data_IF_666479708747
#
_entry.id   IF_666479708747
#
_cell.length_a   1.000
_cell.length_b   1.000
_cell.length_c   1.000
_cell.angle_alpha   90.00
_cell.angle_beta   90.00
_cell.angle_gamma   90.00
#
_symmetry.space_group_name_H-M   'P 1'
#
loop_
_entity.id
_entity.type
_entity.pdbx_description
1 polymer ?
#
# COMPACT_ATOMS: atom_id res chain seq x y z
N UNK A 1 1.44 1.83 2.30
CA UNK A 1 -0.19 1.04 3.07
C UNK A 1 -0.42 1.46 4.56
N UNK A 2 0.46 0.50 5.14
CA UNK A 2 0.06 0.36 6.98
C UNK A 2 0.49 1.08 7.28
N UNK A 3 1.60 1.63 7.18
CA UNK A 3 1.98 3.14 7.68
C UNK A 3 1.45 4.61 7.98
N UNK A 4 0.75 4.19 6.81
CA UNK A 4 -0.49 6.03 6.12
C UNK A 4 -1.85 5.19 7.68
N UNK A 5 -2.01 3.85 7.52
CA UNK A 5 -3.25 3.59 7.47
C UNK A 5 -3.01 3.38 9.47
N UNK A 6 -2.19 2.87 9.77
CA UNK A 6 -1.43 2.37 11.58
C UNK A 6 -2.33 3.79 12.57
N UNK A 7 -2.13 4.75 11.99
CA UNK A 7 -2.50 6.01 13.59
C UNK A 7 -1.93 5.42 14.62
N UNK A 8 -2.25 5.73 15.74
CA UNK A 8 -1.91 5.70 16.97
C UNK A 8 -1.96 4.32 17.77
N UNK A 9 -2.98 3.23 17.34
CA UNK A 9 -3.57 2.34 17.66
C UNK A 9 -3.41 0.62 16.75
N UNK A 10 -2.90 1.33 15.23
CA UNK A 10 -2.89 0.07 14.71
C UNK A 10 -4.04 -0.80 14.29
N UNK A 11 -5.59 -0.55 14.77
CA UNK A 11 -6.36 -1.22 14.65
C UNK A 11 -7.41 -1.19 13.31
N UNK A 12 -7.10 0.35 12.59
CA UNK A 12 -7.66 0.16 11.48
C UNK A 12 -6.85 -0.56 10.72
N UNK A 13 -5.14 -0.98 10.21
CA UNK A 13 -4.79 -2.16 9.02
C UNK A 13 -5.05 -3.87 9.69
N UNK A 14 -5.66 -4.14 10.99
CA UNK A 14 -6.10 -4.77 11.17
C UNK A 14 -7.51 -5.69 10.60
N UNK A 15 -8.07 -7.10 10.40
CA UNK A 15 -9.21 -7.84 9.74
C UNK A 15 -10.36 -6.98 10.48
N UNK A 16 -11.51 -6.61 10.10
CA UNK A 16 -12.69 -5.88 10.78
C UNK A 16 -12.86 -7.03 12.25
N UNK A 17 -13.19 -8.26 11.96
CA UNK A 17 -13.37 -8.77 13.19
C UNK A 17 -12.04 -9.08 14.24
N UNK A 18 -10.75 -9.08 13.68
CA UNK A 18 -9.91 -9.05 14.55
C UNK A 18 -9.80 -7.25 15.53
N UNK A 19 -9.74 -6.17 14.63
CA UNK A 19 -9.96 -4.78 15.61
C UNK A 19 -11.12 -5.27 16.28
N UNK A 20 -12.14 -5.62 16.19
CA UNK A 20 -13.90 -5.79 16.90
C UNK A 20 -13.56 -6.89 18.64
N UNK A 21 -12.69 -7.53 18.05
CA UNK A 21 -12.09 -8.44 19.33
C UNK A 21 -11.06 -7.75 20.00
N UNK A 22 -10.57 -7.29 19.34
CA UNK A 22 -8.95 -6.56 20.21
C UNK A 22 -10.06 -5.54 21.19
N UNK A 23 -10.96 -4.74 20.42
CA UNK A 23 -11.42 -3.95 21.18
C UNK A 23 -12.39 -4.22 22.41
N UNK A 24 -12.92 -5.21 21.92
CA UNK A 24 -13.71 -6.04 23.62
C UNK A 24 -12.90 -6.51 24.33
N UNK A 25 -11.81 -6.93 24.16
CA UNK A 25 -11.03 -7.57 24.95
C UNK A 25 -10.12 -6.13 25.99
N UNK A 26 -9.76 -5.27 25.25
CA UNK A 26 -9.44 -3.69 26.10
C UNK A 26 -10.64 -3.39 26.63
N UNK A 27 -11.57 -3.37 26.42
CA UNK A 27 -13.30 -2.78 27.24
C UNK A 27 -13.49 -3.96 28.68
N UNK A 28 -13.19 -4.84 28.48
CA UNK A 28 -13.11 -6.12 29.53
C UNK A 28 -11.77 -5.99 30.10
N UNK A 29 -10.37 -5.56 30.22
CA UNK A 29 -9.46 -5.86 30.61
C UNK A 29 -9.12 -7.39 30.67
N UNK A 30 -9.33 -8.09 29.46
CA UNK A 30 -8.78 -9.52 29.44
C UNK A 30 -7.80 -9.44 28.55
N UNK A 31 -7.25 -10.92 28.25
CA UNK A 31 -6.08 -10.76 27.52
C UNK A 31 -5.95 -10.74 25.97
N UNK A 32 -5.64 -9.60 25.06
CA UNK A 32 -5.66 -9.05 23.61
C UNK A 32 -5.52 -10.66 22.77
N UNK A 33 -6.44 -10.58 22.09
CA UNK A 33 -6.32 -11.29 20.76
C UNK A 33 -4.46 -11.16 20.05
N UNK A 34 -4.24 -11.89 19.45
CA UNK A 34 -3.17 -11.99 18.10
C UNK A 34 -3.55 -10.74 17.47
N UNK A 35 -2.80 -9.97 17.20
CA UNK A 35 -3.07 -8.92 15.84
C UNK A 35 -3.03 -9.83 14.51
N UNK A 36 -3.93 -9.63 13.71
CA UNK A 36 -3.91 -10.23 12.49
C UNK A 36 -4.21 -8.79 11.25
N UNK A 37 -2.72 -8.44 10.44
CA UNK A 37 -3.31 -7.90 9.43
C UNK A 37 -4.20 -7.87 8.48
N UNK A 38 -4.81 -7.10 8.14
CA UNK A 38 -6.02 -7.33 6.87
C UNK A 38 -5.03 -7.72 5.30
N UNK A 39 -5.51 -8.26 4.52
CA UNK A 39 -5.48 -8.45 3.34
C UNK A 39 -4.92 -7.50 2.41
N UNK A 40 -3.86 -7.81 1.40
CA UNK A 40 -3.20 -6.59 0.88
C UNK A 40 -4.26 -5.87 -0.38
N UNK A 41 -5.22 -6.73 -0.38
CA UNK A 41 -6.40 -5.58 -1.35
C UNK A 41 -7.79 -4.70 -0.33
N UNK A 42 -7.89 -5.15 0.69
CA UNK A 42 -8.71 -4.48 2.17
C UNK A 42 -7.88 -3.67 2.40
N UNK A 43 -6.43 -4.08 2.43
CA UNK A 43 -5.78 -2.80 2.52
C UNK A 43 -5.55 -1.71 1.64
N UNK A 44 -5.59 -1.59 0.73
CA UNK A 44 -5.70 -0.62 -0.72
C UNK A 44 -7.18 -0.28 -0.84
N UNK A 45 -8.06 -0.91 -0.37
CA UNK A 45 -9.54 -0.28 -0.10
C UNK A 45 -9.63 0.63 0.99
N UNK A 46 -9.05 0.66 1.77
CA UNK A 46 -9.10 1.10 3.22
C UNK A 46 -8.31 2.51 3.11
N UNK A 47 -7.38 3.11 2.45
CA UNK A 47 -6.97 3.99 1.83
C UNK A 47 -7.78 4.94 0.96
N UNK A 48 -8.64 4.55 0.37
CA UNK A 48 -9.83 5.42 -0.72
C UNK A 48 -10.97 5.77 0.06
N UNK A 49 -10.96 5.14 2.08
CA UNK A 49 -12.10 5.35 2.64
C UNK A 49 -11.75 6.14 3.92
N UNK A 50 -12.95 6.72 4.44
CA UNK A 50 -12.92 7.40 5.96
C UNK A 50 -12.54 6.95 7.14
N UNK A 51 -11.65 5.47 6.43
CA UNK A 51 -10.61 5.28 7.56
C UNK A 51 -9.06 5.86 7.68
N UNK A 52 -8.71 6.97 6.47
CA UNK A 52 -7.84 7.33 6.20
C UNK A 52 -8.14 8.99 7.22
N UNK A 53 -9.20 9.06 7.58
CA UNK A 53 -9.34 10.72 7.90
C UNK A 53 -8.77 10.52 9.60
N UNK A 54 -7.68 10.35 9.77
CA UNK A 54 -6.90 10.17 11.20
C UNK A 54 -6.30 11.81 11.93
N UNK A 55 -5.97 12.38 10.99
CA UNK A 55 -5.82 14.07 11.09
C UNK A 55 -6.64 14.76 10.33
N UNK A 56 -6.84 15.97 10.75
CA UNK A 56 -6.83 17.28 10.16
C UNK A 56 -6.93 17.42 8.84
N UNK A 57 -5.63 17.23 8.06
CA UNK A 57 -5.04 17.61 7.08
C UNK A 57 -5.12 15.53 6.04
N UNK A 58 -5.59 14.79 6.51
CA UNK A 58 -5.61 13.73 6.12
C UNK A 58 -6.26 13.61 4.51
N UNK A 59 -5.43 12.99 3.89
CA UNK A 59 -6.57 12.94 2.41
C UNK A 59 -6.78 11.29 2.38
N UNK A 60 -7.95 11.00 1.27
CA UNK A 60 -8.30 9.67 0.71
C UNK A 60 -7.88 9.52 -0.49
N UNK A 61 -7.31 8.27 -0.82
CA UNK A 61 -6.62 8.49 -2.07
C UNK A 61 -7.96 7.80 -3.29
N UNK A 62 -7.66 8.40 -4.18
CA UNK A 62 -8.96 8.50 -5.97
C UNK A 62 -8.04 7.84 -6.52
N UNK A 63 -8.61 6.24 -6.86
CA UNK A 63 -8.21 5.26 -7.59
C UNK A 63 -8.45 5.73 -8.86
N UNK A 64 -8.34 5.20 -9.81
CA UNK A 64 -8.11 5.24 -11.54
C UNK A 64 -8.81 3.48 -11.54
N UNK A 65 -9.51 3.37 -12.88
CA UNK A 65 -10.38 1.82 -13.29
C UNK A 65 -8.51 1.04 -13.03
N UNK A 66 -7.61 2.15 -13.88
CA UNK A 66 -6.18 1.20 -14.60
C UNK A 66 -5.54 0.75 -13.36
N UNK A 67 -4.85 2.11 -12.03
CA UNK A 67 -5.06 1.29 -10.95
C UNK A 67 -5.04 0.18 -10.41
N UNK A 68 -6.91 0.20 -10.41
CA UNK A 68 -6.89 -0.76 -9.54
C UNK A 68 -6.77 -2.19 -10.57
N UNK A 69 -6.76 -1.96 -11.54
CA UNK A 69 -6.60 -3.21 -12.59
C UNK A 69 -4.94 -3.80 -11.97
N UNK A 70 -4.07 -2.58 -11.74
CA UNK A 70 -2.47 -3.01 -11.44
C UNK A 70 -2.25 -3.26 -10.31
N UNK A 71 -3.06 -2.93 -9.20
CA UNK A 71 -3.07 -3.55 -7.76
C UNK A 71 -3.61 -4.48 -7.47
N UNK A 72 -4.54 -5.14 -8.16
CA UNK A 72 -5.26 -6.95 -8.59
C UNK A 72 -4.14 -7.80 -9.28
N UNK A 73 -3.43 -7.47 -10.13
CA UNK A 73 -2.37 -8.06 -11.05
C UNK A 73 -1.09 -8.04 -9.62
N UNK A 74 -1.23 -7.17 -9.03
CA UNK A 74 0.68 -6.91 -7.91
C UNK A 74 0.38 -7.84 -7.22
N UNK A 75 -1.09 -8.29 -6.38
CA UNK A 75 -1.76 -8.90 -5.75
C UNK A 75 -1.08 -10.70 -5.55
N UNK A 76 -1.76 -10.76 -6.88
CA UNK A 76 -1.51 -12.11 -8.03
C UNK A 76 -0.20 -12.06 -8.39
N UNK A 77 0.48 -11.48 -8.70
CA UNK A 77 2.16 -11.45 -8.89
C UNK A 77 2.53 -11.38 -7.23
N UNK A 78 2.40 -10.94 -6.23
CA UNK A 78 2.74 -11.36 -4.89
C UNK A 78 2.44 -12.52 -4.27
N UNK A 79 0.82 -12.85 -4.53
CA UNK A 79 0.96 -14.57 -4.09
C UNK A 79 1.18 -15.63 -4.30
N UNK A 80 1.39 -15.70 -5.88
CA UNK A 80 2.32 -16.20 -6.60
C UNK A 80 3.88 -16.15 -6.26
N UNK A 81 4.28 -15.46 -5.61
CA UNK A 81 5.62 -14.99 -5.13
C UNK A 81 6.20 -16.08 -4.06
N UNK A 82 5.05 -15.32 -3.27
CA UNK A 82 4.95 -15.85 -1.58
C UNK A 82 4.93 -17.29 -1.56
N UNK A 83 3.90 -18.13 -2.54
CA UNK A 83 3.44 -19.27 -2.32
C UNK A 83 4.44 -20.48 -3.41
N UNK A 84 5.03 -20.17 -3.75
CA UNK A 84 6.47 -20.31 -4.27
C UNK A 84 5.43 -21.56 -5.41
N UNK A 85 4.17 -21.13 -6.21
CA UNK A 85 3.92 -21.80 -7.31
C UNK A 85 4.72 -21.70 -8.33
N UNK A 86 5.15 -23.26 -8.88
CA UNK A 86 5.82 -23.37 -10.07
C UNK A 86 4.83 -22.68 -11.36
N UNK A 87 5.43 -21.91 -11.76
CA UNK A 87 5.01 -20.67 -13.10
C UNK A 87 6.18 -20.93 -14.22
N UNK A 88 5.82 -21.25 -15.47
CA UNK A 88 6.75 -20.58 -16.39
C UNK A 88 6.59 -19.52 -16.54
N UNK A 89 7.66 -18.34 -15.82
CA UNK A 89 6.79 -16.61 -16.10
C UNK A 89 7.74 -16.50 -16.91
N UNK A 90 6.21 -16.32 -17.70
CA UNK A 90 5.91 -15.64 -19.20
C UNK A 90 6.00 -14.13 -18.55
N UNK A 91 7.08 -13.65 -17.85
CA UNK A 91 7.07 -12.02 -17.73
C UNK A 91 6.73 -11.32 -18.97
N UNK A 92 5.63 -10.83 -19.56
CA UNK A 92 5.09 -9.74 -19.92
C UNK A 92 6.10 -8.55 -20.00
N UNK A 93 7.12 -8.30 -20.53
CA UNK A 93 8.38 -7.11 -19.90
C UNK A 93 7.82 -5.81 -20.15
N UNK A 94 6.51 -5.68 -21.49
CA UNK A 94 5.83 -4.82 -21.78
C UNK A 94 4.80 -3.99 -21.02
N UNK A 95 4.51 -5.10 -19.80
CA UNK A 95 3.28 -4.71 -18.76
C UNK A 95 3.49 -4.38 -17.95
N UNK A 96 4.66 -4.76 -17.53
CA UNK A 96 5.21 -4.98 -16.17
C UNK A 96 5.87 -3.26 -15.55
N UNK A 97 6.45 -2.12 -16.18
CA UNK A 97 6.49 -1.34 -16.50
C UNK A 97 5.51 -0.39 -16.37
N UNK A 98 4.41 -0.33 -16.68
CA UNK A 98 3.26 0.36 -16.78
C UNK A 98 2.66 -0.09 -15.30
N UNK A 99 2.09 -1.43 -15.36
CA UNK A 99 1.97 -1.58 -13.62
C UNK A 99 2.85 -0.96 -12.70
N UNK A 100 4.11 -0.73 -12.83
CA UNK A 100 5.16 -0.17 -11.96
C UNK A 100 5.08 1.21 -11.62
N UNK A 101 4.34 1.72 -12.54
CA UNK A 101 4.10 3.47 -12.93
C UNK A 101 2.90 3.87 -11.85
N UNK A 102 1.90 2.55 -11.81
CA UNK A 102 0.41 3.21 -11.18
C UNK A 102 1.01 2.95 -9.81
N UNK A 103 2.24 2.05 -9.54
CA UNK A 103 2.10 1.58 -8.12
C UNK A 103 2.57 2.63 -7.51
N UNK A 104 3.81 3.72 -8.57
CA UNK A 104 4.37 4.72 -7.93
C UNK A 104 3.21 5.77 -7.82
N UNK A 105 2.64 5.75 -8.63
CA UNK A 105 1.26 7.10 -8.03
C UNK A 105 0.77 7.09 -6.53
N UNK A 106 0.11 5.55 -6.61
CA UNK A 106 0.24 4.99 -4.83
C UNK A 106 1.15 5.75 -3.93
N UNK A 107 2.00 5.18 -4.67
CA UNK A 107 3.16 5.54 -3.48
C UNK A 107 3.81 6.73 -3.23
N UNK A 108 3.55 7.64 -4.03
CA UNK A 108 3.28 9.51 -4.17
C UNK A 108 2.38 9.80 -3.26
N UNK A 109 1.39 8.96 -3.42
CA UNK A 109 -0.44 9.63 -2.55
C UNK A 109 0.21 9.30 -0.96
N UNK A 110 0.80 7.89 -0.57
CA UNK A 110 1.09 7.80 0.39
C UNK A 110 2.29 8.73 1.15
N UNK A 111 3.26 8.84 0.56
CA UNK A 111 4.72 9.24 1.40
C UNK A 111 4.19 10.81 1.64
N UNK A 112 3.36 11.51 0.64
CA UNK A 112 3.59 12.87 0.20
C UNK A 112 2.12 13.73 0.74
N UNK A 113 1.20 12.87 -0.27
CA UNK A 113 -0.49 13.95 -0.24
C UNK A 113 -1.07 13.32 1.23
N UNK A 114 -0.96 12.08 1.61
CA UNK A 114 -1.87 11.55 2.86
C UNK A 114 -2.26 11.94 4.06
N UNK A 115 -1.03 12.93 4.12
CA UNK A 115 -1.12 13.23 5.54
C UNK A 115 -0.44 12.26 6.98
N UNK A 116 -1.04 11.18 6.13
CA UNK A 116 -0.43 10.21 7.85
C UNK A 116 0.19 9.35 8.29
N UNK A 117 1.65 9.74 7.56
CA UNK A 117 2.90 9.00 7.50
C UNK A 117 3.94 10.60 8.75
N UNK A 118 4.57 9.87 9.56
CA UNK A 118 5.08 10.95 10.24
C UNK A 118 6.90 10.15 9.81
N UNK A 119 7.60 11.29 9.47
CA UNK A 119 8.86 10.90 9.03
C UNK A 119 9.75 11.64 10.60
N UNK A 120 10.18 10.56 11.54
CA UNK A 120 11.02 10.87 12.94
C UNK A 120 12.62 11.35 12.84
N UNK A 121 13.20 11.31 11.37
CA UNK A 121 14.18 11.84 11.26
C UNK A 121 14.42 12.95 10.31
N UNK A 122 14.99 13.99 10.22
CA UNK A 122 15.08 14.90 9.58
C UNK A 122 15.74 14.22 8.29
N UNK A 123 15.48 14.56 7.24
CA UNK A 123 15.53 13.94 5.77
C UNK A 123 15.44 13.01 5.69
N UNK A 124 14.49 12.39 5.95
CA UNK A 124 14.10 10.89 5.13
C UNK A 124 13.01 10.73 4.70
N UNK A 125 12.56 12.49 4.64
CA UNK A 125 10.85 12.00 3.75
C UNK A 125 11.46 12.62 2.26
N UNK A 126 12.40 14.05 2.35
CA UNK A 126 13.38 13.93 1.03
C UNK A 126 14.08 12.68 0.60
N UNK A 127 14.75 12.37 1.29
CA UNK A 127 15.07 10.74 0.79
C UNK A 127 14.30 9.90 0.21
N UNK A 128 13.01 9.21 0.96
CA UNK A 128 11.92 8.59 0.20
C UNK A 128 11.35 9.52 -1.14
N UNK A 129 10.82 9.99 -1.04
CA UNK A 129 10.51 11.05 -2.48
C UNK A 129 11.86 11.06 -3.16
N UNK A 130 12.58 11.67 -3.24
CA UNK A 130 14.35 11.19 -4.27
C UNK A 130 13.89 9.84 -4.84
N UNK A 131 13.81 8.53 -4.02
CA UNK A 131 13.68 7.14 -4.09
C UNK A 131 12.79 7.01 -4.88
N UNK A 132 11.64 7.42 -4.86
CA UNK A 132 10.20 7.59 -5.45
C UNK A 132 10.49 8.01 -6.84
N UNK A 133 11.05 9.16 -7.27
CA UNK A 133 11.54 9.85 -8.11
C UNK A 133 12.35 9.32 -9.05
N UNK A 134 13.31 8.68 -8.71
CA UNK A 134 14.47 7.48 -9.40
C UNK A 134 13.84 5.86 -10.17
N UNK A 135 12.75 5.83 -8.56
CA UNK A 135 12.09 4.58 -9.40
C UNK A 135 11.21 5.09 -10.47
N UNK A 136 10.17 5.98 -10.70
CA UNK A 136 9.60 6.73 -11.80
C UNK A 136 10.31 6.43 -12.94
N UNK A 137 11.23 7.54 -12.91
CA UNK A 137 12.55 7.73 -14.16
C UNK A 137 13.05 6.40 -14.58
N UNK A 138 13.17 5.65 -13.66
CA UNK A 138 13.54 3.83 -14.20
C UNK A 138 12.62 2.97 -14.91
N UNK A 139 11.96 3.32 -14.31
CA UNK A 139 10.40 2.68 -15.04
C UNK A 139 10.08 2.90 -16.08
N UNK A 140 9.75 4.48 -16.62
CA UNK A 140 9.86 5.04 -17.47
C UNK A 140 10.68 4.83 -18.78
N UNK A 141 12.10 4.70 -18.17
CA UNK A 141 13.07 4.13 -19.54
C UNK A 141 12.97 2.64 -19.60
N UNK A 142 12.56 2.01 -19.15
CA UNK A 142 12.39 0.77 -19.27
C UNK A 142 11.06 0.84 -20.07
N UNK A 143 10.10 1.69 -19.82
CA UNK A 143 8.38 1.47 -20.54
C UNK A 143 9.13 1.93 -21.94
N UNK A 144 9.88 3.01 -22.54
CA UNK A 144 10.50 2.95 -23.63
C UNK A 144 11.35 2.48 -24.78
N UNK A 145 12.30 1.66 -23.41
CA UNK A 145 12.99 0.59 -23.57
C UNK A 145 11.98 -1.04 -24.45
N UNK A 146 11.38 -1.26 -24.13
CA UNK A 146 9.93 -2.40 -24.46
C UNK A 146 9.07 -2.20 -25.15
N UNK A 147 8.21 -1.17 -25.29
CA UNK A 147 7.64 -0.89 -26.15
C UNK A 147 8.16 -0.87 -27.80
N UNK A 148 8.22 -2.30 -28.37
CA UNK A 148 7.91 -2.31 -29.66
C UNK A 148 6.94 -3.25 -30.21
#
# INVERSE_FOLDING_TARGET
>A
MILALKGSNSLSVMKPDHANKWLEAYRKGSRYPKAKMDNFTNLFEKIQSDVMKQFTHSQIFVSTKQINTSINELNELRNKFIHFMPLGWSLNITGLPSLGLDIVEVLKFLVHESGNIYFYEEGHKEHIEQLIEELFCKLTQMKCKYIV
#
